data_IF_234577392785
#
_entry.id   IF_234577392785
#
_cell.length_a   1.000
_cell.length_b   1.000
_cell.length_c   1.000
_cell.angle_alpha   90.00
_cell.angle_beta   90.00
_cell.angle_gamma   90.00
#
_symmetry.space_group_name_H-M   'P 1'
#
loop_
_entity.id
_entity.type
_entity.pdbx_description
1 polymer ?
#
# COMPACT_ATOMS: atom_id res chain seq x y z
N UNK A 1 8.36 17.99 -7.67
CA UNK A 1 7.15 19.25 -9.09
C UNK A 1 8.19 19.58 -10.14
N UNK A 2 9.53 19.80 -9.85
CA UNK A 2 10.55 19.77 -10.45
C UNK A 2 11.17 19.24 -11.93
N UNK A 3 10.83 18.07 -11.42
CA UNK A 3 11.67 17.35 -12.79
C UNK A 3 10.09 17.19 -13.21
N UNK A 4 8.90 17.16 -12.90
CA UNK A 4 7.90 16.85 -13.57
C UNK A 4 8.14 17.87 -14.99
N UNK A 5 7.99 18.63 -14.59
CA UNK A 5 8.19 20.08 -15.51
C UNK A 5 9.42 19.68 -16.41
N UNK A 6 10.73 19.60 -16.47
CA UNK A 6 11.38 19.34 -17.13
C UNK A 6 11.06 17.80 -18.34
N UNK A 7 10.02 17.44 -17.67
CA UNK A 7 9.62 15.99 -18.97
C UNK A 7 7.67 16.91 -19.38
N UNK A 8 8.23 17.96 -19.18
CA UNK A 8 7.29 18.59 -20.24
C UNK A 8 5.68 19.30 -19.69
N UNK A 9 5.48 18.22 -18.52
CA UNK A 9 4.41 18.46 -17.37
C UNK A 9 4.09 19.77 -16.96
N UNK A 10 2.82 20.31 -16.54
CA UNK A 10 2.69 21.53 -15.88
C UNK A 10 1.93 20.86 -14.43
N UNK A 11 2.44 20.38 -13.47
CA UNK A 11 1.74 19.81 -12.29
C UNK A 11 1.49 21.16 -11.53
N UNK A 12 0.04 20.96 -10.60
CA UNK A 12 -0.29 21.91 -10.07
C UNK A 12 -0.67 21.13 -8.57
N UNK A 13 -0.14 21.31 -7.28
CA UNK A 13 0.26 20.75 -6.17
C UNK A 13 -1.16 21.24 -5.41
N UNK A 14 -2.04 20.30 -4.87
CA UNK A 14 -2.77 20.71 -4.17
C UNK A 14 -3.05 19.52 -2.87
N UNK A 15 -2.67 20.75 -2.04
CA UNK A 15 -2.86 20.13 -0.85
C UNK A 15 -4.19 20.03 0.32
N UNK A 16 -4.43 19.28 0.81
CA UNK A 16 -5.70 19.33 1.45
C UNK A 16 -5.64 18.72 2.77
N UNK A 17 -6.35 19.34 3.70
CA UNK A 17 -6.74 18.54 5.06
C UNK A 17 -7.04 17.19 4.81
N UNK A 18 -6.16 16.46 5.70
CA UNK A 18 -6.48 15.03 5.99
C UNK A 18 -8.16 14.20 5.26
N UNK A 19 -8.95 14.88 6.18
CA UNK A 19 -10.57 14.41 6.12
C UNK A 19 -10.94 14.71 3.97
N UNK A 20 -10.95 16.16 4.03
CA UNK A 20 -11.10 16.40 2.74
C UNK A 20 -9.51 15.20 1.44
N UNK A 21 -8.78 15.09 1.90
CA UNK A 21 -7.72 14.65 1.11
C UNK A 21 -8.54 12.81 0.82
N UNK A 22 -8.71 12.31 1.97
CA UNK A 22 -9.33 11.07 1.87
C UNK A 22 -10.62 11.05 1.53
N UNK A 23 -11.26 12.00 1.41
CA UNK A 23 -12.54 11.88 0.27
C UNK A 23 -11.84 11.61 -0.67
N UNK A 24 -11.83 12.31 -1.49
CA UNK A 24 -10.97 12.58 -2.90
C UNK A 24 -10.49 11.79 -2.87
N UNK A 25 -9.33 11.19 -2.29
CA UNK A 25 -8.89 10.12 -2.73
C UNK A 25 -9.53 8.64 -3.20
N UNK A 26 -10.82 8.50 -2.26
CA UNK A 26 -11.56 8.09 -2.51
C UNK A 26 -12.63 7.57 -4.20
N UNK A 27 -13.02 9.49 -4.29
CA UNK A 27 -13.91 9.77 -5.12
C UNK A 27 -12.85 9.09 -6.22
N UNK A 28 -11.51 9.41 -6.51
CA UNK A 28 -10.87 9.21 -7.76
C UNK A 28 -10.64 11.09 -8.79
N UNK A 29 -11.00 12.18 -7.19
CA UNK A 29 -10.99 13.55 -7.73
C UNK A 29 -9.54 14.03 -7.70
N UNK A 30 -8.21 13.12 -8.74
CA UNK A 30 -6.82 13.57 -8.84
C UNK A 30 -6.28 13.01 -10.39
N UNK A 31 -5.41 13.79 -10.91
CA UNK A 31 -4.78 13.23 -12.13
C UNK A 31 -3.62 12.26 -11.49
N UNK A 32 -3.28 12.80 -10.54
CA UNK A 32 -1.96 12.11 -9.63
C UNK A 32 -2.44 12.13 -8.03
N UNK A 33 -1.98 11.09 -7.87
CA UNK A 33 -1.75 11.54 -5.65
C UNK A 33 -0.38 10.93 -5.65
N UNK A 34 -0.18 11.63 -4.04
CA UNK A 34 0.91 10.25 -3.74
C UNK A 34 0.27 10.25 -2.20
N UNK A 35 0.22 8.98 -2.54
CA UNK A 35 -0.30 8.16 -0.66
C UNK A 35 0.78 6.79 0.20
N UNK A 36 0.07 6.40 0.99
CA UNK A 36 1.17 5.85 1.93
C UNK A 36 -0.44 4.32 2.00
N UNK A 37 0.95 3.60 1.60
CA UNK A 37 0.23 1.77 1.52
C UNK A 37 0.66 1.25 2.86
N UNK A 38 0.39 1.11 3.87
CA UNK A 38 0.74 0.61 5.31
C UNK A 38 0.09 -0.96 5.25
N UNK A 39 1.34 -1.67 5.31
CA UNK A 39 1.13 -2.95 5.63
C UNK A 39 0.38 -3.46 6.58
N UNK A 40 -0.61 -4.44 6.78
CA UNK A 40 -1.37 -4.53 8.04
C UNK A 40 -1.11 -6.01 8.80
N UNK A 41 -0.17 -6.86 7.60
CA UNK A 41 -0.19 -8.19 7.69
C UNK A 41 0.82 -8.77 6.59
N UNK A 42 1.90 -9.41 6.77
CA UNK A 42 2.42 -9.62 6.16
C UNK A 42 2.25 -10.65 5.12
N UNK A 43 0.94 -10.52 4.53
CA UNK A 43 0.21 -11.60 3.80
C UNK A 43 -0.13 -10.91 2.17
N UNK A 44 0.31 -11.47 1.16
CA UNK A 44 0.30 -10.52 -0.09
C UNK A 44 -0.90 -10.00 -0.71
N UNK A 45 -2.48 -11.16 0.07
CA UNK A 45 -3.48 -10.97 -0.53
C UNK A 45 -4.43 -9.62 0.13
N UNK A 46 -3.41 -9.21 1.27
CA UNK A 46 -4.03 -8.12 2.46
C UNK A 46 -3.52 -6.53 1.64
N UNK A 47 -2.24 -7.01 0.65
CA UNK A 47 -2.01 -5.70 0.33
C UNK A 47 -2.38 -5.68 -1.36
N UNK A 48 -2.38 -6.48 -1.79
CA UNK A 48 -2.98 -6.74 -3.45
C UNK A 48 -4.36 -6.32 -3.86
N UNK A 49 -5.24 -6.29 -2.76
CA UNK A 49 -7.02 -5.95 -3.03
C UNK A 49 -6.73 -4.70 -3.39
N UNK A 50 -5.99 -4.11 -2.88
CA UNK A 50 -6.01 -2.20 -3.31
C UNK A 50 -5.83 -2.42 -4.68
N UNK A 51 -5.67 -3.34 -5.25
CA UNK A 51 -4.94 -2.94 -7.28
C UNK A 51 -5.88 -4.07 -7.57
N UNK A 52 -6.63 -4.60 -7.56
CA UNK A 52 -7.80 -5.25 -8.22
C UNK A 52 -8.99 -4.13 -8.33
N UNK A 53 -9.66 -4.99 -9.71
CA UNK A 53 -10.55 -3.71 -10.55
C UNK A 53 -11.61 -3.02 -9.40
N UNK A 54 -11.60 -1.69 -9.97
CA UNK A 54 -12.33 -0.78 -8.72
C UNK A 54 -13.75 -1.43 -8.64
N UNK A 55 -14.83 -2.00 -9.46
CA UNK A 55 -16.03 -2.58 -9.49
C UNK A 55 -16.00 -3.61 -8.15
N UNK A 56 -14.73 -4.26 -7.56
CA UNK A 56 -14.19 -5.07 -6.79
C UNK A 56 -14.41 -4.73 -5.55
N UNK A 57 -13.28 -3.55 -5.34
CA UNK A 57 -12.62 -3.01 -3.92
C UNK A 57 -12.58 -1.38 -4.17
N UNK A 58 -13.69 -0.80 -3.06
CA UNK A 58 -12.81 0.48 -2.68
C UNK A 58 -12.40 0.79 -2.50
N UNK A 59 -11.17 0.59 -2.27
CA UNK A 59 -9.37 0.15 -1.94
C UNK A 59 -8.77 1.24 -3.45
N UNK A 60 -9.22 0.55 -4.59
CA UNK A 60 -8.68 0.45 -5.53
C UNK A 60 -9.05 2.34 -6.17
N UNK A 61 -7.75 3.27 -5.86
CA UNK A 61 -7.85 4.38 -5.75
C UNK A 61 -7.81 5.27 -7.50
N UNK A 62 -6.84 4.23 -8.10
CA UNK A 62 -6.51 4.89 -9.64
C UNK A 62 -8.12 4.63 -10.48
N UNK A 63 -9.41 3.63 -10.13
CA UNK A 63 -10.15 3.89 -10.36
C UNK A 63 -10.32 2.63 -11.81
N UNK A 64 -9.52 2.00 -11.94
CA UNK A 64 -9.03 0.89 -12.99
C UNK A 64 -9.84 -0.05 -12.82
N UNK A 65 -9.95 -0.84 -14.14
CA UNK A 65 -10.28 -2.21 -14.11
C UNK A 65 -9.44 -2.83 -15.07
N UNK A 66 -9.07 -4.31 -14.75
CA UNK A 66 -8.07 -4.92 -15.26
C UNK A 66 -8.20 -6.34 -14.63
N UNK A 67 -9.05 -7.16 -15.81
CA UNK A 67 -9.26 -8.69 -15.47
C UNK A 67 -8.61 -9.59 -15.21
N UNK A 68 -7.40 -9.39 -16.07
CA UNK A 68 -6.13 -10.15 -15.96
C UNK A 68 -5.31 -10.06 -14.68
N UNK A 69 -5.48 -9.08 -13.75
CA UNK A 69 -5.07 -8.87 -12.89
C UNK A 69 -6.18 -9.59 -11.54
N UNK A 70 -7.38 -9.82 -11.89
CA UNK A 70 -8.29 -10.16 -10.95
C UNK A 70 -8.13 -11.35 -11.17
N UNK A 71 -8.13 -11.83 -12.04
CA UNK A 71 -7.48 -13.37 -12.22
C UNK A 71 -6.52 -14.19 -11.49
N UNK A 72 -5.17 -13.30 -11.90
CA UNK A 72 -4.28 -13.53 -10.80
C UNK A 72 -4.62 -13.43 -9.15
N UNK A 73 -5.12 -12.60 -9.13
CA UNK A 73 -5.48 -12.17 -7.67
C UNK A 73 -5.86 -13.25 -6.65
N UNK A 74 -7.15 -14.00 -7.69
CA UNK A 74 -7.68 -14.60 -7.21
C UNK A 74 -7.69 -16.43 -7.40
N UNK A 75 -6.26 -16.72 -7.98
CA UNK A 75 -5.69 -17.57 -8.40
C UNK A 75 -4.89 -17.75 -6.82
N UNK A 76 -3.96 -16.56 -6.70
CA UNK A 76 -3.13 -16.87 -5.80
C UNK A 76 -3.19 -16.79 -4.21
N UNK A 77 -5.01 -15.90 -4.14
CA UNK A 77 -6.01 -16.55 -3.01
C UNK A 77 -6.18 -17.28 -2.90
N UNK A 78 -6.66 -18.30 -3.75
CA UNK A 78 -6.68 -20.12 -3.39
C UNK A 78 -5.63 -20.98 -3.76
N UNK A 79 -4.45 -20.48 -4.15
CA UNK A 79 -3.09 -21.40 -3.76
C UNK A 79 -2.80 -21.83 -2.48
N UNK A 80 -2.40 -23.04 -2.57
CA UNK A 80 -2.01 -23.52 -1.10
C UNK A 80 -0.38 -24.04 -1.22
N UNK A 81 -0.25 -24.45 -2.52
CA UNK A 81 1.29 -24.45 -2.70
C UNK A 81 2.21 -22.90 -2.63
N UNK A 82 3.01 -23.29 -2.01
CA UNK A 82 4.09 -21.93 -1.48
C UNK A 82 4.64 -21.34 -2.67
N UNK A 83 5.26 -22.72 -3.35
CA UNK A 83 5.93 -22.14 -4.51
C UNK A 83 5.19 -21.46 -5.38
N UNK A 84 4.10 -21.67 -6.44
CA UNK A 84 2.57 -21.88 -7.07
C UNK A 84 2.18 -20.23 -6.81
N UNK A 85 2.25 -20.38 -5.25
CA UNK A 85 1.79 -18.91 -4.62
C UNK A 85 2.58 -17.77 -4.97
N UNK A 86 3.81 -18.17 -4.32
CA UNK A 86 5.18 -17.18 -4.74
C UNK A 86 4.85 -16.45 -6.01
N UNK A 87 5.08 -17.50 -7.06
CA UNK A 87 5.04 -17.20 -8.78
C UNK A 87 4.00 -16.56 -8.97
N UNK A 88 2.68 -16.85 -8.35
CA UNK A 88 1.16 -16.15 -8.74
C UNK A 88 1.84 -14.40 -8.19
N UNK A 89 2.01 -14.52 -6.94
CA UNK A 89 2.37 -13.07 -6.12
C UNK A 89 3.15 -12.58 -6.94
N UNK A 90 4.33 -12.83 -7.50
CA UNK A 90 5.08 -12.17 -8.40
C UNK A 90 4.52 -12.00 -9.70
N UNK A 91 3.99 -12.67 -10.15
CA UNK A 91 2.81 -12.15 -11.29
C UNK A 91 1.87 -11.41 -11.66
N UNK A 92 1.67 -10.85 -9.99
CA UNK A 92 0.84 -9.63 -10.25
C UNK A 92 1.51 -8.91 -9.92
N UNK A 93 2.24 -8.70 -9.00
CA UNK A 93 3.19 -7.13 -8.89
C UNK A 93 3.84 -7.12 -10.17
N UNK A 94 4.35 -8.05 -11.09
CA UNK A 94 5.26 -7.45 -12.65
C UNK A 94 3.73 -7.02 -13.36
N UNK A 95 2.68 -7.33 -13.35
CA UNK A 95 1.39 -6.70 -14.08
C UNK A 95 1.28 -5.66 -13.79
N UNK A 96 0.74 -5.40 -12.15
CA UNK A 96 0.61 -4.18 -11.89
C UNK A 96 1.42 -2.75 -12.45
N UNK A 97 2.55 -3.12 -11.96
CA UNK A 97 3.90 -2.63 -12.25
C UNK A 97 3.84 -2.00 -13.91
N UNK A 98 4.04 -2.97 -14.64
CA UNK A 98 3.84 -3.23 -16.03
C UNK A 98 2.47 -1.97 -16.67
N UNK A 99 1.58 -2.24 -15.97
CA UNK A 99 0.35 -1.10 -15.98
C UNK A 99 0.77 -0.03 -15.30
N UNK A 100 1.41 0.34 -14.92
CA UNK A 100 1.43 1.71 -14.17
C UNK A 100 0.26 2.57 -13.48
N UNK A 101 -0.47 1.57 -12.77
CA UNK A 101 -1.31 2.04 -12.23
C UNK A 101 -1.04 2.30 -11.02
N UNK A 102 -0.03 2.39 -10.01
CA UNK A 102 0.51 2.21 -9.01
C UNK A 102 2.47 2.29 -8.98
N UNK A 103 2.55 3.09 -8.47
CA UNK A 103 4.46 3.47 -8.20
C UNK A 103 4.68 3.53 -7.14
N UNK A 104 5.36 2.29 -6.76
CA UNK A 104 5.95 2.35 -5.84
C UNK A 104 7.21 3.36 -5.54
N UNK A 105 7.31 4.35 -5.11
CA UNK A 105 8.15 5.64 -5.23
C UNK A 105 9.40 5.15 -3.91
N UNK A 106 9.28 5.10 -2.61
CA UNK A 106 10.19 4.92 -1.61
C UNK A 106 9.18 3.45 -0.52
N UNK A 107 10.76 3.38 0.45
CA UNK A 107 10.37 2.71 1.51
C UNK A 107 10.50 3.82 2.51
N UNK A 108 9.98 3.46 3.53
CA UNK A 108 9.84 4.29 5.11
C UNK A 108 10.08 3.58 6.19
N UNK A 109 11.53 3.74 6.79
CA UNK A 109 11.74 3.62 7.81
C UNK A 109 10.68 4.15 8.94
N UNK A 110 10.10 3.00 9.95
CA UNK A 110 9.87 2.94 11.00
C UNK A 110 10.40 3.54 12.47
N UNK A 111 10.60 4.51 12.54
CA UNK A 111 11.44 5.45 13.52
C UNK A 111 10.58 5.67 14.66
N UNK A 112 11.22 4.87 16.28
CA UNK A 112 10.24 4.44 17.32
C UNK A 112 11.23 5.31 18.18
N UNK A 113 11.01 6.25 18.86
CA UNK A 113 11.49 7.17 19.67
C UNK A 113 11.28 6.84 21.07
N UNK A 114 11.90 5.96 22.06
CA UNK A 114 11.39 5.37 23.01
C UNK A 114 12.19 6.07 24.36
N UNK A 115 11.59 6.55 25.72
CA UNK A 115 12.56 6.46 26.96
C UNK A 115 13.26 5.41 27.29
N UNK A 116 14.47 5.88 27.79
CA UNK A 116 15.73 4.79 28.20
C UNK A 116 14.61 3.77 29.24
N UNK A 117 14.11 4.08 30.33
CA UNK A 117 13.09 2.99 31.48
C UNK A 117 12.17 2.47 30.70
N UNK A 118 11.88 2.60 29.29
CA UNK A 118 10.94 1.45 29.08
C UNK A 118 11.48 0.33 28.25
N UNK A 119 10.91 -0.93 28.88
CA UNK A 119 11.61 -1.74 28.36
C UNK A 119 10.57 -3.07 27.99
N UNK A 120 11.25 -3.84 27.27
CA UNK A 120 10.70 -4.85 26.64
C UNK A 120 9.69 -4.64 25.63
N UNK A 121 9.93 -3.64 25.15
CA UNK A 121 9.12 -3.04 23.80
C UNK A 121 10.17 -3.57 22.55
N UNK A 122 9.18 -4.48 21.94
CA UNK A 122 9.26 -5.01 20.32
C UNK A 122 8.48 -4.28 18.73
N UNK A 123 9.71 -4.24 18.34
CA UNK A 123 8.74 -3.29 16.63
C UNK A 123 8.27 -4.50 15.89
N UNK A 124 6.72 -4.45 15.87
CA UNK A 124 5.85 -5.35 14.72
C UNK A 124 6.25 -4.96 13.56
N UNK A 125 6.34 -6.27 12.18
CA UNK A 125 5.90 -5.59 11.29
C UNK A 125 5.29 -4.89 10.74
N UNK A 126 4.00 -5.14 11.64
CA UNK A 126 2.41 -4.36 11.28
C UNK A 126 2.68 -2.96 12.46
N UNK A 127 2.32 -2.12 11.63
CA UNK A 127 2.29 -0.95 12.38
C UNK A 127 0.46 -0.37 12.99
N UNK A 128 -0.13 -1.04 12.35
CA UNK A 128 -1.72 -1.28 13.40
C UNK A 128 -2.08 -2.32 14.00
N UNK A 129 -1.06 -3.43 14.08
CA UNK A 129 -1.48 -4.54 14.99
C UNK A 129 -0.17 -4.76 16.09
N UNK A 130 0.14 -3.03 16.46
CA UNK A 130 1.24 -3.14 17.07
C UNK A 130 0.94 -3.78 18.78
N UNK A 131 0.65 -4.66 18.74
CA UNK A 131 0.06 -5.44 20.05
C UNK A 131 1.28 -5.54 21.04
N UNK A 132 2.33 -5.03 20.49
CA UNK A 132 3.77 -5.65 21.40
C UNK A 132 3.94 -4.84 22.54
N UNK A 133 2.85 -4.59 24.08
CA UNK A 133 2.64 -3.62 25.02
C UNK A 133 2.52 -4.73 26.19
N UNK A 134 2.15 -6.34 25.84
CA UNK A 134 2.64 -7.29 26.88
C UNK A 134 3.61 -7.77 27.57
N UNK A 135 4.61 -6.74 27.07
CA UNK A 135 5.87 -7.46 27.48
C UNK A 135 6.89 -5.87 28.09
N UNK A 136 6.00 -4.70 28.01
CA UNK A 136 6.26 -3.30 27.96
C UNK A 136 6.44 -3.13 29.51
N UNK A 137 7.80 -2.98 30.20
CA UNK A 137 7.66 -2.47 31.51
C UNK A 137 8.30 -1.22 32.06
N UNK A 138 8.30 -0.25 33.29
CA UNK A 138 9.47 0.59 33.15
C UNK A 138 10.32 -0.32 34.56
N UNK A 139 11.63 0.58 33.93
CA UNK A 139 12.91 0.01 34.90
C UNK A 139 13.00 1.37 35.48
#
# INVERSE_FOLDING_TARGET
>A
MSEWKKCGLKPKMITNPTSKFVKIRREGGFDATIDWAPSFLPDPTLMHFKYISADRTASNYSKNTDRDLDKIFDAQKGEVDKNKRKALVHKFEKTALENAWVLPVTYTDRVIALNSKVKGYVIANSHILNNTWRGVYLD
#
